data_IF_892288513704
#
_entry.id   IF_892288513704
#
_cell.length_a   1.000
_cell.length_b   1.000
_cell.length_c   1.000
_cell.angle_alpha   90.00
_cell.angle_beta   90.00
_cell.angle_gamma   90.00
#
_symmetry.space_group_name_H-M   'P 1'
#
loop_
_entity.id
_entity.type
_entity.pdbx_description
1 polymer ?
#
# COMPACT_ATOMS: atom_id res chain seq x y z
N UNK A 1 4.71 2.47 -10.19
CA UNK A 1 5.60 2.19 -11.30
C UNK A 1 4.74 1.87 -12.50
N UNK A 2 5.58 2.39 -13.78
CA UNK A 2 5.16 2.28 -15.00
C UNK A 2 5.29 2.42 -16.19
N UNK A 3 4.15 1.29 -16.91
CA UNK A 3 3.93 0.63 -18.14
C UNK A 3 2.98 0.92 -19.33
N UNK A 4 4.32 0.82 -20.41
CA UNK A 4 4.21 1.55 -21.45
C UNK A 4 4.06 -0.06 -22.78
N UNK A 5 2.70 -0.36 -23.18
CA UNK A 5 2.09 -1.21 -23.55
C UNK A 5 1.88 -0.68 -25.12
N UNK A 6 1.61 -1.84 -26.20
CA UNK A 6 1.49 -1.24 -27.45
C UNK A 6 -0.37 -1.71 -27.44
N UNK A 7 -1.20 -0.74 -27.58
CA UNK A 7 -2.45 -0.64 -27.85
C UNK A 7 -3.25 -2.16 -28.86
N UNK A 8 -2.41 -2.63 -29.87
CA UNK A 8 -2.48 -3.45 -30.59
C UNK A 8 -1.68 -4.68 -30.76
N UNK A 9 -2.34 -5.98 -30.90
CA UNK A 9 -1.51 -7.25 -30.83
C UNK A 9 -0.05 -7.66 -31.95
N UNK A 10 -0.59 -6.10 -33.06
CA UNK A 10 0.42 -6.70 -34.44
C UNK A 10 1.02 -5.14 -34.32
N UNK A 11 2.16 -5.04 -35.17
CA UNK A 11 3.00 -4.00 -35.63
C UNK A 11 2.53 -2.16 -35.39
N UNK A 12 1.59 -2.46 -34.94
CA UNK A 12 1.67 -0.57 -34.55
C UNK A 12 2.37 -0.19 -33.25
N UNK A 13 3.60 0.25 -33.43
CA UNK A 13 4.23 0.95 -32.40
C UNK A 13 4.26 2.31 -31.70
N UNK A 14 3.87 3.32 -32.56
CA UNK A 14 3.41 4.75 -32.69
C UNK A 14 1.96 4.72 -31.48
N UNK A 15 0.96 3.51 -32.17
CA UNK A 15 0.26 3.82 -30.77
C UNK A 15 0.29 2.74 -29.61
N UNK A 16 0.40 4.07 -28.58
CA UNK A 16 0.98 3.33 -26.80
C UNK A 16 -0.36 3.64 -25.82
N UNK A 17 -0.46 2.69 -24.92
CA UNK A 17 -1.45 2.97 -23.27
C UNK A 17 0.34 2.99 -22.85
N UNK A 18 -0.32 3.97 -21.68
CA UNK A 18 0.34 4.09 -20.29
C UNK A 18 -0.43 3.97 -19.51
N UNK A 19 -0.25 2.53 -18.57
CA UNK A 19 -0.42 2.31 -17.11
C UNK A 19 0.18 2.18 -15.93
N UNK A 20 -0.11 2.84 -14.91
CA UNK A 20 0.89 3.06 -13.42
C UNK A 20 -0.12 2.44 -12.50
N UNK A 21 0.53 1.73 -11.80
CA UNK A 21 0.25 0.93 -10.35
C UNK A 21 0.70 2.25 -9.60
N UNK A 22 -0.17 2.95 -8.81
CA UNK A 22 0.51 3.50 -7.40
C UNK A 22 0.21 3.22 -6.49
N UNK A 23 1.20 2.80 -5.18
CA UNK A 23 0.98 2.27 -3.94
C UNK A 23 1.39 3.63 -3.00
N UNK A 24 -0.14 3.47 -1.89
CA UNK A 24 0.25 5.15 -1.07
C UNK A 24 0.15 4.38 0.01
N UNK A 25 1.79 4.95 0.17
CA UNK A 25 2.23 4.24 1.73
C UNK A 25 1.68 5.47 2.95
N UNK A 26 0.91 5.52 3.83
CA UNK A 26 0.86 6.29 5.07
C UNK A 26 2.00 5.49 6.63
N UNK A 27 2.26 6.62 7.30
CA UNK A 27 2.65 6.01 8.11
C UNK A 27 2.57 6.92 9.35
N UNK A 28 1.80 6.11 10.60
CA UNK A 28 1.18 6.56 11.76
C UNK A 28 2.08 6.11 12.72
N UNK A 29 2.78 7.09 13.88
CA UNK A 29 3.20 6.87 14.95
C UNK A 29 2.87 7.04 16.12
N UNK A 30 2.10 6.01 17.24
CA UNK A 30 1.96 6.10 18.22
C UNK A 30 2.72 6.90 19.91
N UNK A 31 2.79 8.14 20.07
CA UNK A 31 3.45 8.14 21.37
C UNK A 31 2.29 7.86 22.66
N UNK A 32 3.12 6.65 23.24
CA UNK A 32 3.06 5.90 24.27
C UNK A 32 1.49 5.15 23.83
N UNK A 33 2.00 4.24 23.19
CA UNK A 33 1.02 2.94 23.20
C UNK A 33 0.77 2.04 24.49
N UNK A 34 -0.75 2.01 24.91
CA UNK A 34 -1.39 1.31 26.00
C UNK A 34 -1.43 -0.22 25.65
N UNK A 35 -1.28 -0.89 26.39
CA UNK A 35 -2.11 -2.21 25.60
C UNK A 35 -3.09 -2.80 25.03
N UNK A 36 -4.09 -1.91 25.43
CA UNK A 36 -5.69 -2.18 25.00
C UNK A 36 -5.60 -1.31 23.68
N UNK A 37 -5.28 -0.10 23.31
CA UNK A 37 -4.61 0.64 22.03
C UNK A 37 -4.10 -0.66 20.99
N UNK A 38 -2.93 -1.46 21.09
CA UNK A 38 -2.37 -2.29 20.50
C UNK A 38 -3.57 -3.40 19.81
N UNK A 39 -4.61 -3.91 21.24
CA UNK A 39 -5.51 -4.59 20.74
C UNK A 39 -6.84 -4.08 19.85
N UNK A 40 -7.36 -2.97 20.11
CA UNK A 40 -7.93 -1.94 19.40
C UNK A 40 -7.59 -1.89 17.95
N UNK A 41 -6.29 -1.79 17.63
CA UNK A 41 -5.75 -1.81 16.40
C UNK A 41 -5.79 -3.24 15.59
N UNK A 42 -5.72 -4.49 16.25
CA UNK A 42 -5.51 -5.49 15.37
C UNK A 42 -6.56 -5.93 14.96
N UNK A 43 -7.97 -5.08 15.78
CA UNK A 43 -9.76 -5.49 15.60
C UNK A 43 -9.90 -4.83 14.76
N UNK A 44 -9.18 -3.95 14.35
CA UNK A 44 -9.91 -2.90 13.22
C UNK A 44 -9.88 -3.75 11.62
N UNK A 45 -11.55 -3.05 10.87
CA UNK A 45 -11.99 -3.32 10.20
C UNK A 45 -11.18 -2.30 8.59
N UNK A 46 -10.45 -3.03 7.86
CA UNK A 46 -9.84 -2.96 7.11
C UNK A 46 -10.45 -2.94 5.78
N UNK A 47 -10.52 -2.14 5.19
CA UNK A 47 -10.28 -2.57 3.91
C UNK A 47 -9.37 -3.40 3.34
N UNK A 48 -10.12 -4.66 1.94
CA UNK A 48 -9.51 -5.86 1.88
C UNK A 48 -8.16 -5.30 0.77
N UNK A 49 -8.23 -4.39 0.58
CA UNK A 49 -6.73 -4.01 -0.56
C UNK A 49 -5.89 -2.87 0.37
N UNK A 50 -5.92 -2.84 1.70
CA UNK A 50 -4.76 -2.00 2.50
C UNK A 50 -4.01 -3.01 3.28
N UNK A 51 -2.50 -2.93 3.23
CA UNK A 51 -2.01 -3.63 3.93
C UNK A 51 -1.63 -2.98 4.95
N UNK A 52 -1.47 -3.53 6.44
CA UNK A 52 -1.04 -2.67 7.55
C UNK A 52 0.04 -3.83 8.41
N UNK A 53 0.95 -3.10 8.09
CA UNK A 53 1.93 -3.68 8.88
C UNK A 53 2.43 -2.56 10.09
N UNK A 54 2.37 -3.73 11.72
CA UNK A 54 2.45 -3.53 12.92
C UNK A 54 4.16 -3.24 13.50
N UNK A 55 4.54 -2.55 14.04
CA UNK A 55 6.09 -2.81 14.15
C UNK A 55 6.06 -1.88 16.28
N UNK A 56 5.87 -2.93 17.04
CA UNK A 56 6.35 -2.23 18.33
C UNK A 56 7.91 -1.98 18.48
N UNK A 57 8.66 -0.58 18.72
CA UNK A 57 9.41 -0.44 19.23
C UNK A 57 9.86 -0.78 20.10
N UNK A 58 9.94 -2.31 20.71
CA UNK A 58 10.14 -2.36 22.23
C UNK A 58 11.66 -1.78 22.43
N UNK A 59 11.47 -0.87 23.81
CA UNK A 59 12.53 -0.31 24.50
C UNK A 59 13.73 -1.20 25.15
N UNK A 60 14.91 -1.42 24.53
CA UNK A 60 16.16 -2.12 25.22
C UNK A 60 16.05 -1.21 26.28
#
# INVERSE_FOLDING_TARGET
RRYTVLKGPHVNKDSREQFEIRVHNRMIDIISATPETVDSLMKLDLAPEVDVEVRSMGQE
#
